data_IF_298431816924
#
_entry.id   IF_298431816924
#
_cell.length_a   1.000
_cell.length_b   1.000
_cell.length_c   1.000
_cell.angle_alpha   90.00
_cell.angle_beta   90.00
_cell.angle_gamma   90.00
#
_symmetry.space_group_name_H-M   'P 1'
#
loop_
_entity.id
_entity.type
_entity.pdbx_description
1 polymer ?
#
# COMPACT_ATOMS: atom_id res chain seq x y z
N UNK A 1 -22.96 4.12 -21.31
CA UNK A 1 -23.07 2.87 -21.21
C UNK A 1 -22.31 2.34 -21.40
N UNK A 2 -21.27 1.73 -20.89
CA UNK A 2 -20.05 0.55 -21.66
C UNK A 2 -19.72 0.04 -20.03
N UNK A 3 -19.66 -0.90 -19.86
CA UNK A 3 -20.02 -1.90 -18.92
C UNK A 3 -18.71 -2.54 -17.88
N UNK A 4 -19.03 -1.86 -16.82
CA UNK A 4 -18.13 -2.48 -15.48
C UNK A 4 -18.42 -3.99 -15.23
N UNK A 5 -17.01 -4.76 -15.08
CA UNK A 5 -17.18 -6.21 -14.85
C UNK A 5 -16.16 -6.02 -13.34
N UNK A 6 -16.91 -6.35 -12.08
CA UNK A 6 -16.11 -6.19 -10.75
C UNK A 6 -15.50 -7.78 -11.00
N UNK A 7 -15.04 -8.11 -10.54
CA UNK A 7 -14.18 -9.66 -9.73
C UNK A 7 -14.72 -9.69 -8.56
N UNK A 8 -15.97 -9.75 -8.55
CA UNK A 8 -16.30 -10.93 -7.12
C UNK A 8 -15.40 -12.27 -6.81
N UNK A 9 -15.20 -12.04 -5.57
CA UNK A 9 -14.28 -13.32 -5.17
C UNK A 9 -14.37 -12.95 -3.70
N UNK A 10 -15.38 -13.51 -3.40
CA UNK A 10 -15.87 -14.04 -1.75
C UNK A 10 -17.17 -15.26 -1.77
N UNK A 11 -16.77 -16.11 -1.70
CA UNK A 11 -18.03 -16.95 -0.94
C UNK A 11 -17.28 -18.27 -1.01
N UNK A 12 -17.01 -18.54 0.40
CA UNK A 12 -17.10 -19.67 1.17
C UNK A 12 -18.04 -20.25 1.35
N UNK A 13 -18.20 -21.64 0.86
CA UNK A 13 -19.97 -21.97 1.61
C UNK A 13 -19.65 -23.31 1.03
N UNK A 14 -19.36 -24.08 1.92
CA UNK A 14 -19.30 -25.92 1.57
C UNK A 14 -20.65 -26.50 1.46
N UNK A 15 -20.87 -27.05 0.89
CA UNK A 15 -22.06 -28.34 0.54
C UNK A 15 -21.45 -29.23 0.23
N UNK A 16 -21.72 -30.79 1.25
CA UNK A 16 -21.08 -32.54 0.81
C UNK A 16 -22.65 -32.63 0.20
N UNK A 17 -22.33 -33.12 -1.22
CA UNK A 17 -22.67 -34.78 -1.87
C UNK A 17 -22.16 -35.80 -2.40
N UNK A 18 -22.25 -37.04 -1.34
CA UNK A 18 -21.77 -38.20 -1.67
C UNK A 18 -21.64 -38.36 -3.45
N UNK A 19 -20.80 -38.51 -4.44
CA UNK A 19 -20.81 -39.82 -5.04
C UNK A 19 -19.50 -40.61 -5.72
N UNK A 20 -19.58 -41.73 -5.11
CA UNK A 20 -18.68 -42.42 -5.84
C UNK A 20 -18.42 -43.22 -6.90
N UNK A 21 -17.42 -42.46 -8.14
CA UNK A 21 -16.94 -42.97 -8.90
C UNK A 21 -15.72 -43.52 -9.49
N UNK A 22 -14.97 -44.49 -9.21
CA UNK A 22 -13.70 -44.68 -9.10
C UNK A 22 -12.90 -44.18 -10.73
N UNK A 23 -12.57 -43.40 -10.42
CA UNK A 23 -11.00 -42.93 -11.16
C UNK A 23 -9.87 -42.86 -10.88
N UNK A 24 -8.69 -43.97 -11.40
CA UNK A 24 -7.84 -44.03 -11.11
C UNK A 24 -6.65 -42.75 -10.67
N UNK A 25 -5.56 -43.06 -9.23
CA UNK A 25 -5.05 -41.63 -8.92
C UNK A 25 -3.97 -41.25 -10.40
N UNK A 26 -2.96 -40.56 -10.64
CA UNK A 26 -2.44 -40.10 -11.12
C UNK A 26 -1.41 -39.95 -10.09
N UNK A 27 -0.29 -40.40 -10.04
CA UNK A 27 0.83 -39.59 -9.30
C UNK A 27 0.98 -38.64 -8.68
N UNK A 28 0.70 -38.55 -7.04
CA UNK A 28 0.81 -37.02 -6.49
C UNK A 28 2.42 -36.83 -6.56
N UNK A 29 2.56 -35.89 -7.66
CA UNK A 29 3.44 -34.92 -7.52
C UNK A 29 3.39 -34.15 -6.29
N UNK A 30 4.33 -34.32 -5.46
CA UNK A 30 4.24 -33.44 -4.18
C UNK A 30 4.66 -31.97 -4.40
N UNK A 31 3.36 -31.17 -4.28
CA UNK A 31 3.37 -29.51 -4.99
C UNK A 31 4.92 -29.26 -4.63
N UNK A 32 5.57 -28.56 -6.05
CA UNK A 32 7.06 -28.28 -6.05
C UNK A 32 7.03 -27.30 -5.36
N UNK A 33 8.43 -27.18 -4.22
CA UNK A 33 8.56 -26.37 -3.45
C UNK A 33 8.50 -24.86 -4.82
N UNK A 34 7.77 -23.49 -3.44
CA UNK A 34 7.58 -22.30 -4.53
C UNK A 34 9.03 -22.03 -5.01
N UNK A 35 9.28 -22.01 -6.52
CA UNK A 35 9.98 -21.27 -6.49
C UNK A 35 10.26 -20.07 -6.53
N UNK A 36 11.57 -19.09 -5.87
CA UNK A 36 11.58 -17.87 -5.50
C UNK A 36 11.25 -16.57 -6.76
N UNK A 37 10.04 -16.27 -6.53
CA UNK A 37 9.77 -14.97 -6.82
C UNK A 37 10.39 -14.51 -8.69
N UNK A 38 9.31 -14.68 -9.14
CA UNK A 38 9.57 -13.94 -10.35
C UNK A 38 9.95 -12.14 -10.68
N UNK A 39 10.73 -11.42 -10.72
CA UNK A 39 11.15 -10.30 -9.85
C UNK A 39 9.99 -9.39 -10.61
N UNK A 40 9.29 -8.97 -9.66
CA UNK A 40 8.37 -7.91 -10.31
C UNK A 40 9.03 -6.43 -11.30
N UNK A 41 8.37 -6.52 -12.25
CA UNK A 41 8.73 -5.23 -13.39
C UNK A 41 9.63 -4.05 -12.79
N UNK A 42 9.11 -3.99 -12.16
CA UNK A 42 9.71 -2.59 -11.09
C UNK A 42 11.15 -2.57 -10.70
N UNK A 43 11.36 -4.25 -9.90
CA UNK A 43 12.30 -4.66 -9.36
C UNK A 43 13.51 -4.64 -10.48
N UNK A 44 13.11 -5.18 -11.78
CA UNK A 44 13.98 -5.12 -13.01
C UNK A 44 14.51 -3.74 -13.30
N UNK A 45 13.29 -2.91 -13.80
CA UNK A 45 14.15 -1.28 -14.22
C UNK A 45 15.06 -1.08 -12.88
N UNK A 46 14.77 -0.97 -11.86
CA UNK A 46 15.08 -0.09 -11.08
C UNK A 46 16.86 -0.69 -10.21
N UNK A 47 17.13 -1.93 -11.03
CA UNK A 47 18.59 -2.15 -10.79
C UNK A 47 19.12 -1.75 -12.19
N UNK A 48 18.46 -1.71 -13.32
CA UNK A 48 19.23 -1.12 -14.48
C UNK A 48 19.92 0.34 -14.09
N UNK A 49 19.36 1.29 -13.15
CA UNK A 49 19.84 2.49 -12.88
C UNK A 49 20.98 2.11 -12.47
N UNK A 50 21.81 3.71 -12.39
CA UNK A 50 22.70 3.59 -11.64
C UNK A 50 22.57 3.72 -9.81
N UNK A 51 23.22 3.55 -8.59
CA UNK A 51 22.97 3.40 -7.99
C UNK A 51 22.50 4.69 -6.66
N UNK A 52 22.86 5.51 -7.45
CA UNK A 52 22.42 7.39 -6.80
C UNK A 52 20.99 7.35 -7.87
N UNK A 53 20.47 6.69 -8.51
CA UNK A 53 19.26 7.32 -9.35
C UNK A 53 18.50 5.85 -8.40
N UNK A 54 18.95 4.90 -8.16
CA UNK A 54 18.28 3.58 -7.48
C UNK A 54 17.94 4.50 -6.16
N UNK A 55 18.67 5.16 -5.74
CA UNK A 55 18.20 5.40 -3.74
C UNK A 55 17.41 6.44 -4.57
N UNK A 56 17.24 7.59 -5.13
CA UNK A 56 16.92 8.59 -5.52
C UNK A 56 15.06 8.36 -5.96
N UNK A 57 15.09 6.82 -6.52
CA UNK A 57 13.79 6.85 -7.11
C UNK A 57 12.95 5.84 -5.60
N UNK A 58 14.26 5.04 -4.69
CA UNK A 58 13.35 4.57 -3.95
C UNK A 58 12.93 5.60 -2.47
N UNK A 59 13.45 6.62 -2.20
CA UNK A 59 13.46 7.40 -1.31
C UNK A 59 12.13 8.41 -2.06
N UNK A 60 11.93 8.65 -3.12
CA UNK A 60 10.89 9.55 -3.95
C UNK A 60 9.41 8.65 -3.51
N UNK A 61 9.28 6.98 -3.80
CA UNK A 61 8.66 6.00 -3.76
C UNK A 61 8.10 6.28 -2.60
N UNK A 62 9.05 5.51 -1.63
CA UNK A 62 8.78 5.88 -0.04
C UNK A 62 7.92 7.37 0.54
N UNK A 63 8.37 8.22 -0.09
CA UNK A 63 7.95 9.85 0.33
C UNK A 63 6.47 10.41 -0.29
N UNK A 64 6.54 9.08 -1.39
CA UNK A 64 4.86 9.26 -1.86
C UNK A 64 4.35 8.69 -0.71
N UNK A 65 4.40 6.94 -0.80
CA UNK A 65 3.67 6.30 0.26
C UNK A 65 3.56 7.28 1.84
N UNK A 66 4.37 7.58 2.23
CA UNK A 66 4.38 8.25 3.36
C UNK A 66 3.64 9.36 3.12
N UNK A 67 3.58 10.18 2.21
CA UNK A 67 2.28 11.59 1.85
C UNK A 67 0.86 10.67 2.24
N UNK A 68 0.78 10.24 1.24
CA UNK A 68 -0.37 9.37 0.96
C UNK A 68 -1.29 8.28 1.92
N UNK A 69 -0.53 7.98 3.21
CA UNK A 69 -0.83 6.99 4.22
C UNK A 69 -0.94 7.71 5.67
N UNK A 70 0.11 9.24 5.84
CA UNK A 70 -0.53 9.43 6.93
C UNK A 70 -0.96 10.73 6.73
N UNK A 71 -0.74 11.50 5.76
CA UNK A 71 -1.20 13.13 5.69
C UNK A 71 -2.30 13.11 4.95
N UNK A 72 -2.49 12.98 3.67
CA UNK A 72 -3.83 12.87 2.49
C UNK A 72 -4.42 12.16 3.40
N UNK A 73 -4.31 10.40 3.80
CA UNK A 73 -5.59 10.12 4.73
C UNK A 73 -6.24 10.73 6.22
N UNK A 74 -5.33 11.16 6.85
CA UNK A 74 -5.84 12.29 7.95
C UNK A 74 -6.59 13.43 7.01
N UNK A 75 -5.90 14.06 6.39
CA UNK A 75 -6.51 15.15 5.75
C UNK A 75 -8.04 15.04 5.24
N UNK A 76 -8.10 13.90 4.93
CA UNK A 76 -9.34 13.15 3.90
C UNK A 76 -10.40 13.18 4.97
N UNK A 77 -10.15 12.26 5.67
CA UNK A 77 -11.03 11.65 6.81
C UNK A 77 -11.20 12.71 8.16
N UNK A 78 -10.67 13.71 8.21
CA UNK A 78 -10.69 15.00 8.95
C UNK A 78 -12.17 15.93 8.07
N UNK A 79 -12.05 15.89 6.70
CA UNK A 79 -12.82 16.61 6.07
C UNK A 79 -14.07 15.72 6.42
N UNK A 80 -14.48 14.54 6.27
CA UNK A 80 -15.21 13.86 6.99
C UNK A 80 -15.71 13.46 8.16
N UNK A 81 -15.10 14.39 8.89
CA UNK A 81 -15.83 14.54 10.67
C UNK A 81 -15.03 13.85 11.32
N UNK A 82 -14.09 13.24 11.18
CA UNK A 82 -13.26 11.85 11.40
C UNK A 82 -11.95 12.31 11.94
N UNK A 83 -11.41 12.60 13.43
CA UNK A 83 -10.02 12.56 13.80
C UNK A 83 -9.05 11.30 13.46
N UNK A 84 -8.02 11.13 12.75
CA UNK A 84 -7.52 10.73 12.71
C UNK A 84 -6.16 10.59 13.11
N UNK A 85 -5.50 11.46 14.26
CA UNK A 85 -4.25 12.29 14.46
C UNK A 85 -3.74 10.89 15.65
N UNK A 86 -4.66 10.04 16.11
CA UNK A 86 -3.73 8.63 16.79
C UNK A 86 -3.11 8.09 15.84
N UNK A 87 -3.54 7.94 14.33
CA UNK A 87 -3.39 7.00 13.65
C UNK A 87 -2.33 7.72 12.83
N UNK A 88 -2.04 8.80 12.38
CA UNK A 88 -0.85 9.13 11.87
C UNK A 88 0.27 9.19 12.67
N UNK A 89 0.18 9.70 14.44
CA UNK A 89 1.42 10.05 14.77
C UNK A 89 2.06 8.18 14.88
N UNK A 90 1.12 6.94 15.10
CA UNK A 90 1.14 6.09 15.01
C UNK A 90 1.78 5.24 13.87
N UNK A 91 1.29 6.16 12.78
CA UNK A 91 1.94 5.87 10.99
C UNK A 91 3.53 6.51 11.19
N UNK A 92 3.47 7.39 11.55
CA UNK A 92 4.90 8.23 11.31
C UNK A 92 5.71 7.36 12.11
N UNK A 93 5.81 7.35 13.93
CA UNK A 93 6.33 6.62 14.38
C UNK A 93 6.97 5.53 13.96
N UNK A 94 6.38 4.44 13.26
CA UNK A 94 6.39 3.50 12.71
C UNK A 94 7.50 3.05 11.47
N UNK A 95 7.24 4.61 10.67
CA UNK A 95 8.37 4.73 9.31
C UNK A 95 9.27 5.64 9.70
N UNK A 96 9.68 6.42 10.61
CA UNK A 96 10.48 7.54 11.33
C UNK A 96 11.70 7.39 10.17
N UNK A 97 12.63 6.14 10.80
CA UNK A 97 13.74 5.49 10.07
C UNK A 97 13.63 5.51 8.24
N UNK A 98 12.66 5.27 7.62
CA UNK A 98 12.83 5.23 6.55
C UNK A 98 12.34 6.81 5.75
N UNK A 99 11.61 7.33 6.45
CA UNK A 99 11.15 8.57 7.11
C UNK A 99 13.08 9.79 6.68
N UNK A 100 13.89 9.50 7.67
CA UNK A 100 15.15 10.13 7.57
C UNK A 100 15.70 9.80 6.94
N UNK A 101 16.02 8.23 6.29
CA UNK A 101 17.03 7.51 5.04
C UNK A 101 16.22 8.51 3.80
N UNK A 102 15.25 8.58 3.90
CA UNK A 102 14.37 8.91 2.23
C UNK A 102 15.04 10.36 2.37
N UNK A 103 14.23 11.33 3.07
CA UNK A 103 14.97 12.75 3.65
C UNK A 103 16.59 13.06 2.74
N UNK A 104 17.23 12.33 3.77
CA UNK A 104 18.48 12.58 3.34
C UNK A 104 18.93 12.38 1.59
N UNK A 105 18.81 11.41 1.57
CA UNK A 105 18.79 11.02 -0.09
C UNK A 105 18.28 12.24 -0.93
N UNK A 106 16.89 12.62 -0.27
CA UNK A 106 16.31 13.69 -1.49
C UNK A 106 17.29 15.01 -1.30
N UNK A 107 17.31 15.25 0.01
CA UNK A 107 18.31 16.30 -0.09
C UNK A 107 20.13 16.31 -0.89
N UNK A 108 20.23 15.44 -0.26
CA UNK A 108 21.43 15.03 -1.09
C UNK A 108 21.68 14.98 -2.51
N UNK A 109 20.34 14.70 -3.19
CA UNK A 109 20.29 14.54 -4.43
C UNK A 109 19.66 16.09 -5.17
N UNK A 110 19.51 16.98 -4.29
CA UNK A 110 19.28 18.35 -4.82
C UNK A 110 18.08 18.61 -5.14
N UNK A 111 16.89 17.78 -4.46
CA UNK A 111 15.30 18.19 -4.70
C UNK A 111 15.31 19.00 -3.36
N UNK A 112 14.74 20.05 -3.39
CA UNK A 112 15.02 21.07 -2.42
C UNK A 112 13.32 20.77 -1.60
N UNK A 113 13.30 21.17 -0.65
CA UNK A 113 11.76 20.68 0.18
C UNK A 113 10.45 21.61 -0.55
N UNK A 114 11.28 22.63 -1.53
CA UNK A 114 10.39 23.47 -2.06
C UNK A 114 9.41 22.43 -3.24
N UNK A 115 10.54 22.03 -4.05
CA UNK A 115 9.48 21.06 -5.29
C UNK A 115 9.56 19.67 -4.75
N UNK A 116 9.90 19.82 -3.53
CA UNK A 116 9.01 17.81 -2.85
C UNK A 116 7.61 18.13 -2.38
N UNK A 117 7.56 19.79 -2.19
CA UNK A 117 5.91 20.15 -1.42
C UNK A 117 5.24 20.62 -3.11
N UNK A 118 5.72 21.25 -4.20
CA UNK A 118 5.11 21.73 -5.31
C UNK A 118 5.04 20.29 -6.05
N UNK A 119 5.62 19.05 -6.23
CA UNK A 119 5.22 17.84 -6.84
C UNK A 119 4.16 17.60 -5.90
N UNK A 120 3.76 17.77 -4.54
CA UNK A 120 2.50 16.83 -3.55
C UNK A 120 1.57 18.10 -4.08
N UNK A 121 1.69 19.18 -4.10
CA UNK A 121 0.85 19.91 -4.49
C UNK A 121 -0.15 19.40 -5.40
N UNK A 122 0.62 19.86 -6.91
CA UNK A 122 -0.05 19.42 -8.02
C UNK A 122 -0.72 17.79 -8.09
N UNK A 123 -0.59 17.09 -7.42
CA UNK A 123 -0.97 16.24 -6.90
C UNK A 123 -2.02 15.85 -6.16
N UNK A 124 -2.31 16.97 -5.43
CA UNK A 124 -3.31 16.70 -4.56
C UNK A 124 -4.73 16.21 -4.80
N UNK A 125 -5.60 16.82 -5.62
CA UNK A 125 -6.33 16.24 -5.93
C UNK A 125 -6.72 14.74 -6.44
N UNK A 126 -5.63 14.36 -7.02
CA UNK A 126 -5.84 12.54 -7.15
C UNK A 126 -5.31 11.78 -5.95
N UNK A 127 -4.54 12.47 -5.33
CA UNK A 127 -4.02 11.59 -4.03
C UNK A 127 -5.22 11.88 -2.75
N UNK A 128 -6.03 12.83 -2.95
CA UNK A 128 -7.71 12.87 -2.48
C UNK A 128 -8.45 12.08 -2.55
N UNK A 129 -8.27 11.56 -3.97
CA UNK A 129 -9.56 11.00 -4.54
C UNK A 129 -9.46 9.58 -3.98
N UNK A 130 -7.45 9.04 -4.48
CA UNK A 130 -7.33 7.66 -4.47
C UNK A 130 -7.61 7.47 -2.71
N UNK A 131 -7.33 7.96 -1.51
CA UNK A 131 -8.07 7.73 -0.33
C UNK A 131 -9.10 7.85 -0.42
N UNK A 132 -10.01 8.40 -0.70
CA UNK A 132 -11.20 8.50 -0.53
C UNK A 132 -11.61 7.11 -1.15
N UNK A 133 -11.47 6.60 -2.68
CA UNK A 133 -11.72 5.52 -3.05
C UNK A 133 -11.18 4.33 -1.98
N UNK A 134 -10.05 4.25 -1.52
CA UNK A 134 -9.22 3.50 -0.46
C UNK A 134 -10.76 3.41 1.17
N UNK A 135 -10.84 4.48 1.47
CA UNK A 135 -12.20 4.41 2.52
C UNK A 135 -13.49 3.97 2.20
N UNK A 136 -13.88 4.02 0.78
CA UNK A 136 -15.48 3.67 0.46
C UNK A 136 -14.76 1.89 0.68
N UNK A 137 -13.85 1.37 -0.51
CA UNK A 137 -13.43 -0.08 -0.26
C UNK A 137 -13.43 -0.57 0.77
N UNK A 138 -12.69 0.16 1.97
CA UNK A 138 -12.94 -0.50 3.53
C UNK A 138 -14.12 -0.69 3.55
N UNK A 139 -14.91 0.87 3.85
CA UNK A 139 -16.17 0.69 3.99
C UNK A 139 -17.39 -0.49 3.77
N UNK A 140 -17.06 -1.11 2.53
CA UNK A 140 -17.65 -2.15 1.29
C UNK A 140 -17.65 -3.20 2.16
N UNK A 141 -15.97 -3.05 2.29
CA UNK A 141 -15.37 -5.00 3.02
C UNK A 141 -16.38 -4.79 4.36
N UNK A 142 -17.05 -3.51 4.60
CA UNK A 142 -17.29 -3.86 6.45
C UNK A 142 -18.64 -3.71 6.38
N UNK A 143 -19.82 -4.04 4.99
CA UNK A 143 -20.89 -4.10 4.49
C UNK A 143 -21.44 -2.53 5.11
N UNK A 144 -20.33 -1.13 5.01
CA UNK A 144 -20.63 0.38 5.29
C UNK A 144 -20.93 0.66 3.59
N UNK A 145 -21.06 2.07 3.72
CA UNK A 145 -21.61 2.62 2.43
C UNK A 145 -20.93 4.04 2.10
N UNK A 146 -19.98 4.47 3.34
CA UNK A 146 -19.36 5.80 3.28
C UNK A 146 -17.90 5.79 3.41
N UNK A 147 -17.09 6.87 2.83
CA UNK A 147 -15.93 7.18 3.36
C UNK A 147 -15.79 7.61 4.51
N UNK A 148 -16.75 8.22 5.47
CA UNK A 148 -16.77 8.26 7.06
C UNK A 148 -17.17 6.99 7.91
N UNK A 149 -17.85 6.26 7.20
CA UNK A 149 -17.39 5.00 7.95
C UNK A 149 -16.01 4.54 7.66
N UNK A 150 -15.40 4.45 6.71
CA UNK A 150 -14.17 3.88 6.80
C UNK A 150 -13.19 4.74 7.48
N UNK A 151 -13.45 6.09 7.32
CA UNK A 151 -12.48 6.54 8.45
C UNK A 151 -12.82 6.34 9.64
N UNK A 152 -14.11 5.94 10.09
CA UNK A 152 -14.26 5.78 11.67
C UNK A 152 -13.50 4.48 11.87
N UNK A 153 -13.97 3.26 11.05
CA UNK A 153 -12.99 2.09 11.11
C UNK A 153 -11.61 2.17 11.71
N UNK A 154 -11.07 3.06 10.64
CA UNK A 154 -9.19 3.42 11.22
C UNK A 154 -8.93 3.81 12.26
N UNK A 155 -9.93 4.71 12.60
CA UNK A 155 -10.04 5.75 13.67
C UNK A 155 -10.00 4.79 15.33
N UNK A 156 -10.86 3.47 15.28
CA UNK A 156 -11.51 2.76 16.15
C UNK A 156 -9.89 1.38 15.98
N UNK A 157 -9.54 1.07 14.84
CA UNK A 157 -8.43 0.40 14.84
C UNK A 157 -7.03 0.86 14.70
N UNK A 158 -6.65 1.75 15.27
CA UNK A 158 -5.65 2.33 14.80
C UNK A 158 -4.23 0.97 14.96
N UNK A 159 -4.26 0.52 15.55
CA UNK A 159 -3.09 -0.65 15.46
C UNK A 159 -3.10 -1.85 14.69
N UNK A 160 -4.26 -2.44 14.28
CA UNK A 160 -4.27 -2.97 12.90
C UNK A 160 -4.27 -1.83 11.56
N UNK A 161 -4.55 -1.25 11.41
CA UNK A 161 -4.64 0.01 10.03
C UNK A 161 -2.85 0.33 10.24
N UNK A 162 -2.23 0.76 11.00
CA UNK A 162 -1.10 1.40 10.88
C UNK A 162 -0.16 -0.49 10.45
N UNK A 163 -0.39 -1.19 11.02
CA UNK A 163 0.05 -2.89 10.91
C UNK A 163 -0.17 -3.53 9.11
N UNK A 164 -0.88 -2.71 8.68
CA UNK A 164 -1.22 -3.18 7.35
C UNK A 164 -0.40 -2.51 6.13
N UNK A 165 0.10 -0.81 6.85
CA UNK A 165 0.87 0.18 6.06
C UNK A 165 2.32 -0.21 6.57
N UNK A 166 2.91 -1.43 6.24
CA UNK A 166 4.12 -1.43 6.13
C UNK A 166 4.27 -1.29 4.86
N UNK A 167 5.70 -0.30 4.15
CA UNK A 167 6.37 0.06 3.38
C UNK A 167 7.44 -1.58 2.59
N UNK A 168 8.03 -1.86 3.48
CA UNK A 168 8.74 -3.06 3.54
C UNK A 168 7.99 -4.24 3.19
N UNK A 169 7.27 -4.52 3.59
CA UNK A 169 6.06 -5.21 2.87
C UNK A 169 5.61 -5.13 1.33
N UNK A 170 5.30 -4.26 1.79
CA UNK A 170 4.42 -3.78 -0.11
C UNK A 170 5.38 -3.33 -1.06
N UNK A 171 6.90 -3.20 -0.75
CA UNK A 171 7.79 -3.15 -1.54
C UNK A 171 9.33 -3.41 -1.13
N UNK A 172 9.35 -4.99 -0.98
CA UNK A 172 10.86 -4.97 -0.33
C UNK A 172 11.95 -5.23 -1.08
N UNK A 173 11.57 -5.15 -2.65
CA UNK A 173 12.88 -4.73 -3.09
C UNK A 173 13.41 -3.06 -3.02
N UNK A 174 12.51 -2.11 -2.95
CA UNK A 174 12.80 -0.81 -2.58
C UNK A 174 13.03 -0.39 -1.28
N UNK A 175 12.35 -0.67 -0.44
CA UNK A 175 12.62 -0.18 0.67
C UNK A 175 14.12 -1.01 1.09
N UNK A 176 14.70 -2.33 0.55
CA UNK A 176 16.38 -2.91 0.25
C UNK A 176 17.20 -1.78 -0.14
N UNK A 177 16.86 -0.62 -1.49
CA UNK A 177 17.17 0.22 -2.08
C UNK A 177 18.01 1.27 -0.85
N UNK A 178 16.36 1.63 -0.69
CA UNK A 178 16.13 2.88 0.54
C UNK A 178 17.13 2.77 1.54
N UNK A 179 16.92 1.19 2.28
CA UNK A 179 17.66 1.55 3.65
C UNK A 179 19.33 0.99 3.22
N UNK A 180 19.96 0.85 2.11
CA UNK A 180 21.03 0.34 1.74
C UNK A 180 21.97 1.44 2.23
N UNK A 181 23.13 1.23 2.73
CA UNK A 181 24.42 2.11 2.80
C UNK A 181 24.77 2.92 1.97
#
# INVERSE_FOLDING_TARGET
MSYYRPASMIACAMMATLSAEAYSAPPQTAPAAATPSSQSPIAKDLKSLPLADQKRFAAGRFLGFYTLNGRTTGDVCRAEGVDLSAYVQAFQRKHDAEYERADKIMVASGFSTAEMAAATDANRGRLEEKVRQSMQDLAGALHKTTVAEGCAYIAAHVSDAVAGQSFAQQNPEIEAVLMSN
#
